data_IF_537715897613
#
_entry.id   IF_537715897613
#
_cell.length_a   1.000
_cell.length_b   1.000
_cell.length_c   1.000
_cell.angle_alpha   90.00
_cell.angle_beta   90.00
_cell.angle_gamma   90.00
#
_symmetry.space_group_name_H-M   'P 1'
#
loop_
_entity.id
_entity.type
_entity.pdbx_description
1 polymer ?
#
# COMPACT_ATOMS: atom_id res chain seq x y z
N UNK A 1 10.37 3.68 24.43
CA UNK A 1 9.85 2.66 23.82
C UNK A 1 8.87 3.13 22.74
N UNK A 2 9.63 3.50 21.41
CA UNK A 2 8.90 3.81 20.11
C UNK A 2 8.19 2.62 19.60
N UNK A 3 6.95 1.95 19.89
CA UNK A 3 6.42 0.64 19.16
C UNK A 3 6.63 1.05 18.09
N UNK A 4 7.35 0.61 16.89
CA UNK A 4 7.34 1.05 15.71
C UNK A 4 5.86 0.16 15.05
N UNK A 5 4.76 1.12 14.85
CA UNK A 5 3.41 0.95 14.35
C UNK A 5 3.74 -0.31 13.18
N UNK A 6 2.84 -1.54 13.29
CA UNK A 6 3.06 -2.24 12.11
C UNK A 6 3.27 -1.97 10.72
N UNK A 7 2.77 -0.92 10.66
CA UNK A 7 2.82 -0.75 8.98
C UNK A 7 4.20 -0.63 8.56
N UNK A 8 5.17 -1.38 9.19
CA UNK A 8 6.55 -1.37 8.83
C UNK A 8 6.61 -2.91 8.06
N UNK A 9 5.78 -3.29 7.93
CA UNK A 9 5.74 -5.09 7.33
C UNK A 9 4.94 -4.92 6.39
N UNK A 10 4.71 -5.05 4.97
CA UNK A 10 4.11 -5.97 4.39
C UNK A 10 4.61 -7.21 4.06
N UNK A 11 3.37 -8.24 3.85
CA UNK A 11 4.13 -10.00 3.02
C UNK A 11 4.02 -9.28 1.85
N UNK A 12 3.09 -8.67 1.27
CA UNK A 12 3.00 -8.28 -0.51
C UNK A 12 3.03 -6.74 -1.02
N UNK A 13 3.87 -6.59 -1.64
CA UNK A 13 4.24 -5.30 -1.93
C UNK A 13 3.16 -5.01 -2.75
N UNK A 14 2.23 -3.92 -2.47
CA UNK A 14 0.90 -3.18 -3.53
C UNK A 14 1.77 -2.82 -4.26
N UNK A 15 3.00 -1.88 -4.16
CA UNK A 15 3.64 -1.17 -5.82
C UNK A 15 3.90 -1.95 -6.32
N UNK A 16 4.98 -2.78 -6.13
CA UNK A 16 4.73 -3.75 -7.14
C UNK A 16 4.50 -4.85 -7.93
N UNK A 17 3.26 -5.22 -7.04
CA UNK A 17 1.53 -5.90 -7.75
C UNK A 17 1.27 -4.94 -9.06
N UNK A 18 1.09 -3.90 -8.27
CA UNK A 18 0.09 -2.75 -9.64
C UNK A 18 1.01 -2.63 -10.59
N UNK A 19 2.66 -1.90 -10.09
CA UNK A 19 3.33 -1.90 -11.60
C UNK A 19 3.35 -2.85 -12.48
N UNK A 20 3.01 -4.33 -12.12
CA UNK A 20 3.08 -5.44 -12.96
C UNK A 20 2.04 -5.54 -13.32
N UNK A 21 0.59 -5.24 -13.04
CA UNK A 21 -0.93 -5.56 -13.40
C UNK A 21 -0.83 -3.98 -14.67
N UNK A 22 -0.29 -3.31 -14.47
CA UNK A 22 -0.22 -1.84 -15.26
C UNK A 22 0.68 -2.29 -16.59
N UNK A 23 1.92 -3.16 -16.63
CA UNK A 23 2.31 -3.58 -17.48
C UNK A 23 1.71 -4.60 -18.57
N UNK A 24 0.36 -5.39 -17.52
CA UNK A 24 -0.17 -6.50 -18.35
C UNK A 24 -1.26 -5.57 -18.68
N UNK A 25 -1.86 -4.78 -18.06
CA UNK A 25 -3.70 -4.40 -18.18
C UNK A 25 -3.52 -2.83 -18.21
N UNK A 26 -3.74 -1.65 -19.23
CA UNK A 26 -2.84 -0.59 -19.12
C UNK A 26 -4.46 -0.13 -18.24
N UNK A 27 -5.52 -0.64 -18.97
CA UNK A 27 -7.21 -0.17 -18.86
C UNK A 27 -7.32 -0.46 -17.23
N UNK A 28 -6.53 -0.67 -16.14
CA UNK A 28 -6.85 -1.24 -15.28
C UNK A 28 -6.47 -0.08 -14.45
N UNK A 29 -5.72 1.24 -15.21
CA UNK A 29 -5.56 2.57 -14.25
C UNK A 29 -6.64 3.36 -14.09
N UNK A 30 -7.84 2.53 -15.27
CA UNK A 30 -9.21 3.41 -15.05
C UNK A 30 -9.72 2.90 -14.31
N UNK A 31 -9.44 1.65 -13.68
CA UNK A 31 -9.83 1.23 -12.31
C UNK A 31 -10.03 1.99 -10.84
N UNK A 32 -7.76 1.64 -11.17
CA UNK A 32 -7.63 1.48 -9.85
C UNK A 32 -7.35 3.06 -9.49
N UNK A 33 -7.10 4.35 -10.34
CA UNK A 33 -7.18 5.90 -10.01
C UNK A 33 -7.93 6.35 -9.45
N UNK A 34 -9.81 6.48 -9.67
CA UNK A 34 -10.78 6.67 -9.11
C UNK A 34 -10.73 6.24 -7.38
N UNK A 35 -10.31 4.45 -7.42
CA UNK A 35 -10.39 4.30 -6.35
C UNK A 35 -8.96 5.08 -5.06
N UNK A 36 -7.96 5.10 -6.04
CA UNK A 36 -6.69 6.40 -5.08
C UNK A 36 -7.41 7.15 -5.19
N UNK A 37 -7.90 8.18 -6.03
CA UNK A 37 -8.72 9.47 -5.78
C UNK A 37 -9.57 8.92 -4.46
N UNK A 38 -10.50 8.35 -4.58
CA UNK A 38 -11.34 8.41 -3.40
C UNK A 38 -10.67 8.11 -1.54
N UNK A 39 -9.89 7.22 -2.25
CA UNK A 39 -9.01 6.73 -0.92
C UNK A 39 -8.05 8.25 -0.24
N UNK A 40 -8.05 9.01 -1.15
CA UNK A 40 -7.43 10.28 -0.81
C UNK A 40 -8.63 11.14 -0.36
N UNK A 41 -9.44 11.29 -0.90
CA UNK A 41 -10.13 12.43 -0.30
C UNK A 41 -10.81 12.06 0.73
N UNK A 42 -11.08 10.83 0.93
CA UNK A 42 -11.54 10.29 2.26
C UNK A 42 -10.48 10.77 3.84
N UNK A 43 -9.35 10.38 3.24
CA UNK A 43 -7.44 10.10 3.96
C UNK A 43 -7.74 11.74 4.10
N UNK A 44 -8.32 12.88 3.06
CA UNK A 44 -7.90 13.91 4.15
C UNK A 44 -9.49 14.61 4.76
N UNK A 45 -10.71 13.83 4.18
CA UNK A 45 -11.62 14.20 5.02
C UNK A 45 -11.79 13.82 6.81
N UNK A 46 -10.78 12.96 6.81
CA UNK A 46 -10.42 12.22 7.92
C UNK A 46 -8.99 12.55 8.43
N UNK A 47 -8.28 13.72 8.53
CA UNK A 47 -6.96 14.23 8.25
C UNK A 47 -5.96 13.04 8.37
N UNK A 48 -5.92 11.90 8.13
CA UNK A 48 -4.64 11.14 7.58
C UNK A 48 -3.70 11.92 6.64
N UNK A 49 -2.62 11.99 7.29
CA UNK A 49 -1.50 12.28 6.80
C UNK A 49 -0.60 10.73 5.83
N UNK A 50 -0.47 10.74 5.07
CA UNK A 50 0.15 9.17 4.02
C UNK A 50 1.46 9.74 4.36
N UNK A 51 1.84 10.48 4.62
CA UNK A 51 3.70 10.89 4.59
C UNK A 51 4.40 11.21 5.89
N UNK A 52 3.51 11.12 7.59
CA UNK A 52 3.71 11.32 8.40
C UNK A 52 3.95 9.83 8.83
N UNK A 53 3.51 8.77 8.19
CA UNK A 53 3.51 7.68 8.42
C UNK A 53 5.36 6.79 8.78
N UNK A 54 5.86 5.93 9.69
CA UNK A 54 7.10 5.66 9.93
C UNK A 54 7.27 4.87 8.64
N UNK A 55 7.63 4.95 7.81
CA UNK A 55 8.27 4.13 6.88
C UNK A 55 9.77 3.47 6.71
N UNK A 56 10.25 2.11 6.66
CA UNK A 56 11.23 1.38 6.71
C UNK A 56 12.07 1.69 5.57
N UNK A 57 11.79 2.40 4.41
CA UNK A 57 12.14 2.50 2.90
C UNK A 57 11.95 3.68 2.19
N UNK A 58 11.83 4.59 1.40
CA UNK A 58 11.81 6.07 0.91
C UNK A 58 10.51 5.39 -0.13
N UNK A 59 11.01 4.51 -0.65
CA UNK A 59 9.65 3.44 -1.53
C UNK A 59 8.33 3.17 -0.99
N UNK A 60 8.44 2.91 0.43
CA UNK A 60 7.35 3.00 0.96
C UNK A 60 6.45 4.04 1.60
N UNK A 61 7.17 5.27 1.19
CA UNK A 61 6.48 6.25 1.61
C UNK A 61 5.31 6.71 0.72
N UNK A 62 4.65 6.94 1.64
CA UNK A 62 2.71 7.57 0.39
C UNK A 62 2.46 6.29 -0.01
N UNK A 63 2.67 5.14 0.40
CA UNK A 63 2.16 3.76 0.28
C UNK A 63 0.42 3.90 0.40
N UNK A 64 0.32 3.39 -0.46
CA UNK A 64 -1.52 3.40 -0.85
C UNK A 64 -2.06 2.44 0.72
N UNK A 65 -1.37 1.90 0.60
CA UNK A 65 -1.99 0.65 1.58
C UNK A 65 -1.82 1.00 3.08
N UNK A 66 -1.11 2.10 3.06
CA UNK A 66 -0.90 2.70 4.85
C UNK A 66 -2.46 3.56 4.87
N UNK A 67 -2.57 4.14 4.28
CA UNK A 67 -3.58 5.16 3.51
C UNK A 67 -5.09 4.12 4.07
N UNK A 68 -5.54 3.26 3.10
CA UNK A 68 -6.16 1.81 3.11
C UNK A 68 -6.19 2.06 4.70
N UNK A 69 -5.08 1.25 5.13
CA UNK A 69 -5.19 0.49 6.72
C UNK A 69 -5.72 1.75 7.78
N UNK A 70 -5.14 2.93 7.81
CA UNK A 70 -5.85 4.55 8.07
C UNK A 70 -7.24 4.35 8.31
N UNK A 71 -7.80 4.30 7.30
CA UNK A 71 -8.85 4.68 6.84
C UNK A 71 -9.79 3.11 7.22
N UNK A 72 -9.56 2.29 7.28
CA UNK A 72 -9.98 1.19 7.73
C UNK A 72 -10.58 1.04 9.52
N UNK A 73 -9.41 1.95 10.16
CA UNK A 73 -9.32 2.06 11.34
C UNK A 73 -9.89 3.12 11.79
N UNK A 74 -9.99 4.03 10.80
CA UNK A 74 -11.11 5.42 11.36
C UNK A 74 -12.52 5.78 10.74
N UNK A 75 -12.86 4.47 10.04
CA UNK A 75 -14.22 4.77 8.63
C UNK A 75 -14.79 3.61 8.51
N UNK A 76 -16.11 3.76 9.34
CA UNK A 76 -16.72 2.19 9.07
C UNK A 76 -17.70 2.73 7.83
N UNK A 77 -17.67 3.44 7.05
CA UNK A 77 -17.99 3.74 5.63
C UNK A 77 -17.31 3.50 4.47
N UNK A 78 -15.76 3.53 4.93
CA UNK A 78 -14.50 3.29 4.05
C UNK A 78 -14.63 1.35 4.18
N UNK A 79 -14.71 0.70 5.42
CA UNK A 79 -14.55 -0.60 5.74
C UNK A 79 -16.31 -1.51 4.71
N UNK A 80 -17.46 -0.80 4.68
CA UNK A 80 -18.44 -1.01 3.96
C UNK A 80 -17.94 -0.69 2.22
N UNK A 81 -17.34 0.01 2.15
CA UNK A 81 -17.41 0.31 0.57
C UNK A 81 -16.20 -0.83 -0.23
N UNK A 82 -15.10 -0.79 1.13
CA UNK A 82 -14.15 -1.53 0.27
C UNK A 82 -14.67 -2.64 0.47
N UNK A 83 -15.44 -3.52 1.32
CA UNK A 83 -15.86 -4.64 1.48
C UNK A 83 -16.78 -5.20 0.48
N UNK A 84 -17.24 -3.77 -0.48
CA UNK A 84 -18.50 -4.21 -1.52
C UNK A 84 -17.27 -4.53 -2.93
N UNK A 85 -16.02 -3.32 -2.76
CA UNK A 85 -15.10 -3.47 -3.92
C UNK A 85 -14.00 -4.53 -3.73
N UNK A 86 -13.87 -4.82 -2.60
CA UNK A 86 -12.64 -6.11 -2.40
C UNK A 86 -12.75 -7.59 -3.68
N UNK A 87 -14.14 -8.08 -3.15
CA UNK A 87 -14.49 -9.33 -3.95
C UNK A 87 -14.32 -9.03 -5.81
N UNK A 88 -14.82 -7.65 -6.12
CA UNK A 88 -14.74 -7.11 -7.40
C UNK A 88 -13.75 -7.05 -8.12
N UNK A 89 -12.79 -6.58 -7.37
CA UNK A 89 -11.36 -6.35 -7.56
C UNK A 89 -10.36 -7.33 -7.35
N UNK A 90 -10.27 -8.07 -6.69
CA UNK A 90 -9.53 -9.77 -6.28
C UNK A 90 -10.07 -10.29 -7.42
N UNK A 91 -11.31 -10.42 -8.16
CA UNK A 91 -11.59 -11.52 -9.48
C UNK A 91 -10.48 -10.68 -10.63
N UNK A 92 -10.65 -9.47 -11.32
CA UNK A 92 -10.20 -8.55 -12.04
C UNK A 92 -8.59 -8.93 -11.65
N UNK A 93 -7.62 -9.10 -10.44
CA UNK A 93 -6.63 -8.89 -10.04
C UNK A 93 -6.20 -10.72 -10.24
N UNK A 94 -7.22 -11.37 -9.95
CA UNK A 94 -6.70 -13.19 -10.40
C UNK A 94 -6.85 -13.01 -12.29
N UNK A 95 -7.50 -12.08 -12.68
CA UNK A 95 -7.69 -12.35 -14.50
C UNK A 95 -6.35 -11.64 -14.74
N UNK A 96 -6.01 -11.12 -14.24
CA UNK A 96 -4.55 -10.08 -14.71
C UNK A 96 -3.27 -10.67 -14.69
N UNK A 97 -3.29 -11.07 -13.20
CA UNK A 97 -1.62 -11.16 -12.29
C UNK A 97 -1.56 -12.55 -12.15
N UNK A 98 -0.68 -13.07 -12.47
CA UNK A 98 -0.70 -14.31 -12.39
C UNK A 98 -0.01 -14.95 -10.84
N UNK A 99 -0.08 -16.29 -10.48
CA UNK A 99 0.79 -16.42 -9.23
C UNK A 99 2.21 -16.67 -9.37
N UNK A 100 2.71 -17.15 -10.28
CA UNK A 100 4.05 -15.95 -10.41
C UNK A 100 4.47 -14.67 -9.73
N UNK A 101 3.85 -13.67 -10.40
CA UNK A 101 3.90 -12.42 -10.25
C UNK A 101 3.21 -11.88 -8.92
N UNK A 102 2.37 -12.66 -8.06
CA UNK A 102 1.86 -12.80 -6.56
C UNK A 102 3.49 -12.73 -5.96
N UNK A 103 4.07 -13.83 -6.48
CA UNK A 103 5.21 -14.38 -6.16
C UNK A 103 6.26 -13.81 -6.02
N UNK A 104 6.70 -12.70 -7.03
CA UNK A 104 7.69 -11.47 -7.44
C UNK A 104 7.16 -10.71 -6.24
N UNK A 105 6.10 -10.21 -6.20
CA UNK A 105 6.02 -9.28 -5.33
C UNK A 105 5.77 -9.08 -3.91
N UNK A 106 5.46 -10.98 -3.20
CA UNK A 106 6.28 -10.84 -2.05
C UNK A 106 7.39 -11.18 -1.79
N UNK A 107 8.24 -11.53 -3.01
CA UNK A 107 9.78 -11.55 -2.91
C UNK A 107 10.40 -9.98 -2.40
N UNK A 108 9.55 -9.32 -3.59
CA UNK A 108 9.81 -7.60 -3.49
C UNK A 108 9.69 -7.29 -1.92
N UNK A 109 8.43 -7.66 -1.50
CA UNK A 109 8.27 -7.09 0.11
C UNK A 109 9.19 -7.80 1.16
N UNK A 110 9.51 -8.92 1.10
CA UNK A 110 10.54 -9.46 2.11
C UNK A 110 11.97 -8.58 1.88
N UNK A 111 12.61 -8.15 0.49
CA UNK A 111 13.52 -7.72 -0.02
C UNK A 111 13.40 -6.04 1.12
N UNK A 112 12.30 -5.51 0.34
CA UNK A 112 12.12 -4.22 0.74
C UNK A 112 11.77 -3.74 2.28
N UNK A 113 11.45 -4.91 2.98
CA UNK A 113 11.41 -4.94 4.78
C UNK A 113 12.83 -5.40 5.09
N UNK A 114 13.71 -6.04 4.82
CA UNK A 114 15.03 -5.63 4.93
C UNK A 114 15.39 -4.22 5.94
N UNK A 115 15.91 -3.91 6.55
CA UNK A 115 16.40 -2.81 6.99
C UNK A 115 17.48 -1.81 6.16
N UNK A 116 17.39 -1.04 6.02
CA UNK A 116 18.16 0.15 5.46
C UNK A 116 18.95 0.47 6.78
N UNK A 117 20.00 -0.20 6.97
CA UNK A 117 20.69 0.15 8.34
C UNK A 117 22.00 0.47 7.51
N UNK A 118 22.03 1.74 7.02
CA UNK A 118 23.16 2.37 6.41
C UNK A 118 22.93 3.05 5.43
N UNK A 119 22.76 4.46 5.79
CA UNK A 119 23.93 5.79 6.48
C UNK A 119 23.32 6.57 7.12
N UNK A 120 24.25 6.90 7.96
CA UNK A 120 24.04 8.29 8.69
C UNK A 120 23.54 8.81 9.59
N UNK A 121 22.69 8.77 10.82
CA UNK A 121 22.46 9.71 11.54
C UNK A 121 23.39 9.58 12.83
N UNK A 122 24.45 10.83 13.16
CA UNK A 122 25.09 11.29 13.77
C UNK A 122 24.10 12.10 14.57
N UNK A 123 23.16 11.56 15.53
CA UNK A 123 22.89 12.33 16.64
C UNK A 123 23.86 13.34 17.31
N UNK A 124 24.53 14.16 17.35
CA UNK A 124 25.53 15.44 17.90
C UNK A 124 24.43 15.41 19.33
N UNK A 125 25.33 15.27 20.10
CA UNK A 125 25.09 15.51 21.87
C UNK A 125 24.12 17.00 21.66
#
# INVERSE_FOLDING_TARGET
MNSIKPYALCSTCTIMLVKKTYERAWWFRMVREPLRWGMIALGWLYGIDPEGYPVRSEQCRGCLRFMKTALKDRSALFNRLNGLMNPLFDRIIERIVTAEEIGEAKRFAKESARPIYKDKVKYGK
#
